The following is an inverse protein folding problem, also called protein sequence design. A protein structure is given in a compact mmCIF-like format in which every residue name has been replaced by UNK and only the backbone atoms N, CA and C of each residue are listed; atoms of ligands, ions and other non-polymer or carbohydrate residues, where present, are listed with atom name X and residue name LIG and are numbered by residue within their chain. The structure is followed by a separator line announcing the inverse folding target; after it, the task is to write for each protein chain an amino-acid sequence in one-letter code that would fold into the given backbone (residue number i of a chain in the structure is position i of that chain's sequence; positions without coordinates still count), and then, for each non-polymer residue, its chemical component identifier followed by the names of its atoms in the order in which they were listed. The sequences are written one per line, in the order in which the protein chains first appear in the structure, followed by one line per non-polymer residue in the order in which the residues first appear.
data_IF_390612947019
#
_entry.id   IF_390612947019
#
_cell.length_a   1.000
_cell.length_b   1.000
_cell.length_c   1.000
_cell.angle_alpha   90.00
_cell.angle_beta   90.00
_cell.angle_gamma   90.00
#
_symmetry.space_group_name_H-M   'P 1'
#
loop_
_entity.id
_entity.type
_entity.pdbx_description
1 polymer ?
#
# COMPACT_ATOMS: atom_id res chain seq x y z
N UNK A 1 -34.15 4.45 1.06
CA UNK A 1 -34.23 2.44 0.42
C UNK A 1 -34.65 2.18 1.23
N UNK A 2 -34.53 1.81 2.87
CA UNK A 2 -35.36 1.10 3.64
C UNK A 2 -37.07 1.42 3.32
N UNK A 3 -37.46 2.60 3.20
CA UNK A 3 -38.90 3.09 2.68
C UNK A 3 -39.43 2.55 1.33
N UNK A 4 -38.34 2.53 0.67
CA UNK A 4 -39.02 2.18 -0.60
C UNK A 4 -39.10 0.75 -0.84
N UNK A 5 -37.69 -0.27 -0.13
CA UNK A 5 -38.52 -1.60 -0.40
C UNK A 5 -39.34 -1.86 0.74
N UNK A 6 -40.01 -1.40 2.24
CA UNK A 6 -40.82 -1.26 3.16
C UNK A 6 -42.12 -1.09 1.70
N UNK A 7 -42.39 -0.03 1.56
CA UNK A 7 -43.64 0.37 0.23
C UNK A 7 -43.59 -0.79 -0.42
N UNK A 8 -42.48 -1.21 -1.23
CA UNK A 8 -42.29 -2.65 -2.41
C UNK A 8 -42.99 -3.47 -1.76
N UNK A 9 -42.90 -4.13 -0.63
CA UNK A 9 -43.11 -4.76 0.13
C UNK A 9 -44.74 -5.33 0.69
N UNK A 10 -45.07 -4.15 1.22
CA UNK A 10 -46.78 -3.68 1.97
C UNK A 10 -47.27 -3.33 0.40
N UNK A 11 -47.16 -3.35 -0.43
CA UNK A 11 -47.99 -3.57 -2.06
C UNK A 11 -47.74 -4.82 -2.68
N UNK A 12 -46.68 -5.55 -2.29
CA UNK A 12 -46.87 -7.26 -2.75
C UNK A 12 -47.75 -7.91 -1.32
N UNK A 13 -47.54 -7.46 -0.48
CA UNK A 13 -48.51 -8.19 0.73
C UNK A 13 -49.94 -7.86 0.31
N UNK A 14 -49.81 -6.83 0.46
CA UNK A 14 -52.03 -6.20 -0.33
C UNK A 14 -52.38 -6.79 -0.85
N UNK A 15 -51.67 -7.12 -2.38
CA UNK A 15 -51.67 -7.99 -3.65
C UNK A 15 -51.62 -9.41 -3.69
N UNK A 16 -50.93 -9.91 -2.92
CA UNK A 16 -51.32 -11.04 -1.93
C UNK A 16 -52.33 -11.47 -1.65
N UNK A 17 -52.47 -10.34 -0.39
CA UNK A 17 -54.31 -10.80 0.38
C UNK A 17 -55.01 -10.52 -0.69
N UNK A 18 -55.12 -10.09 -1.71
CA UNK A 18 -56.46 -9.56 -2.27
C UNK A 18 -56.67 -10.86 -3.07
N UNK A 19 -55.35 -11.54 -3.58
CA UNK A 19 -55.58 -12.74 -4.30
C UNK A 19 -55.42 -12.53 -5.34
N UNK A 20 -54.69 -11.76 -5.84
CA UNK A 20 -54.43 -11.01 -7.14
C UNK A 20 -53.64 -12.10 -8.59
N UNK A 21 -52.41 -12.75 -7.87
CA UNK A 21 -51.91 -13.37 -8.18
C UNK A 21 -52.39 -15.06 -8.75
N UNK A 22 -52.05 -15.58 -9.88
CA UNK A 22 -52.56 -16.99 -10.22
C UNK A 22 -51.58 -18.05 -9.60
N UNK A 23 -52.42 -19.27 -8.78
CA UNK A 23 -51.18 -19.79 -7.80
C UNK A 23 -50.30 -20.66 -8.88
N UNK A 24 -50.26 -20.12 -10.39
CA UNK A 24 -49.24 -21.13 -11.25
C UNK A 24 -47.75 -20.70 -10.77
N UNK A 25 -47.69 -19.52 -10.21
CA UNK A 25 -46.19 -18.91 -9.94
C UNK A 25 -45.85 -19.40 -8.47
N UNK A 26 -46.98 -19.77 -7.54
CA UNK A 26 -46.36 -20.53 -6.22
C UNK A 26 -46.07 -21.75 -6.28
N UNK A 27 -44.54 -22.01 -5.24
CA UNK A 27 -44.21 -23.69 -5.08
C UNK A 27 -44.99 -24.09 -4.07
N UNK A 28 -45.84 -25.46 -4.19
CA UNK A 28 -46.88 -26.14 -3.46
C UNK A 28 -46.67 -26.14 -1.91
N UNK A 29 -45.49 -25.65 -1.48
CA UNK A 29 -45.32 -25.63 0.52
C UNK A 29 -45.09 -24.30 0.46
N UNK A 30 -45.04 -23.29 0.08
CA UNK A 30 -44.87 -21.86 0.21
C UNK A 30 -45.71 -20.85 0.68
N UNK A 31 -46.09 -20.76 2.25
CA UNK A 31 -46.82 -19.13 2.27
C UNK A 31 -46.65 -18.20 0.99
N UNK A 32 -48.14 -17.43 1.26
CA UNK A 32 -47.78 -15.83 0.94
C UNK A 32 -46.79 -14.94 1.17
N UNK A 33 -46.76 -15.13 2.58
CA UNK A 33 -45.87 -14.15 3.06
C UNK A 33 -44.31 -14.85 3.21
N UNK A 34 -43.68 -15.98 2.69
CA UNK A 34 -42.12 -16.03 2.38
C UNK A 34 -42.14 -15.68 1.34
N UNK A 35 -43.09 -15.70 0.21
CA UNK A 35 -42.99 -15.51 -1.12
C UNK A 35 -42.69 -14.09 -1.23
N UNK A 36 -43.80 -13.09 -0.69
CA UNK A 36 -43.34 -11.79 -0.55
C UNK A 36 -41.99 -11.38 -0.31
N UNK A 37 -41.32 -11.79 1.18
CA UNK A 37 -40.41 -11.80 2.03
C UNK A 37 -38.94 -11.81 1.08
N UNK A 38 -38.89 -13.09 0.37
CA UNK A 38 -38.36 -12.98 -0.81
C UNK A 38 -37.97 -12.29 -1.86
N UNK A 39 -39.01 -11.83 -2.48
CA UNK A 39 -39.37 -10.41 -3.39
C UNK A 39 -38.63 -9.58 -2.77
N UNK A 40 -38.81 -8.82 -1.60
CA UNK A 40 -38.44 -7.76 -0.40
C UNK A 40 -36.78 -7.69 -0.77
N UNK A 41 -36.43 -9.20 -0.17
CA UNK A 41 -34.97 -9.18 0.21
C UNK A 41 -34.57 -8.67 -1.24
N UNK A 42 -34.90 -9.30 -2.14
CA UNK A 42 -34.12 -9.52 -3.85
C UNK A 42 -34.00 -7.50 -4.13
N UNK A 43 -35.29 -7.41 -3.86
CA UNK A 43 -35.33 -5.66 -4.21
C UNK A 43 -34.19 -4.82 -3.25
N UNK A 44 -34.13 -4.88 -1.88
CA UNK A 44 -33.35 -4.22 -1.27
C UNK A 44 -32.05 -4.49 -1.46
N UNK A 45 -31.51 -5.95 -1.57
CA UNK A 45 -30.05 -6.68 -2.60
C UNK A 45 -30.16 -5.15 -3.31
N UNK A 46 -30.52 -5.25 -4.83
CA UNK A 46 -30.60 -4.67 -5.91
C UNK A 46 -30.70 -3.06 -5.64
N UNK A 47 -31.22 -2.65 -4.88
CA UNK A 47 -31.79 -0.93 -4.90
C UNK A 47 -30.89 -0.55 -4.06
N UNK A 48 -29.72 -0.94 -3.09
CA UNK A 48 -28.93 -1.27 -1.99
C UNK A 48 -27.85 -1.88 -1.95
N UNK A 49 -27.01 -2.40 -3.25
CA UNK A 49 -25.75 -3.00 -2.78
C UNK A 49 -24.96 -2.58 -2.28
N UNK A 50 -24.42 -1.27 -1.95
CA UNK A 50 -23.47 -0.19 -1.41
C UNK A 50 -23.86 -0.70 0.36
N UNK A 51 -24.81 -0.67 0.68
CA UNK A 51 -24.88 -1.51 2.49
C UNK A 51 -24.52 -2.59 2.44
N UNK A 52 -25.11 -3.23 2.05
CA UNK A 52 -24.48 -4.27 2.01
C UNK A 52 -22.69 -4.76 1.94
N UNK A 53 -22.08 -4.23 1.06
CA UNK A 53 -20.82 -4.20 0.35
C UNK A 53 -20.15 -3.14 1.66
N UNK A 54 -20.56 -2.34 2.26
CA UNK A 54 -19.74 -1.30 3.17
C UNK A 54 -20.34 -1.85 4.45
N UNK A 55 -21.52 -2.77 4.77
CA UNK A 55 -21.70 -3.56 6.38
C UNK A 55 -20.43 -4.34 6.76
N UNK A 56 -19.65 -4.70 6.46
CA UNK A 56 -18.70 -6.23 6.37
C UNK A 56 -17.27 -5.18 7.24
N UNK A 57 -16.71 -4.14 6.13
CA UNK A 57 -15.74 -3.39 6.85
C UNK A 57 -15.83 -2.28 7.50
N UNK A 58 -17.45 -1.94 7.56
CA UNK A 58 -17.32 -0.48 8.53
C UNK A 58 -17.23 -1.52 9.87
N UNK A 59 -17.97 -2.40 10.09
CA UNK A 59 -17.93 -3.03 11.26
C UNK A 59 -16.59 -3.83 11.53
N UNK A 60 -15.80 -4.65 11.19
CA UNK A 60 -14.54 -4.62 11.13
C UNK A 60 -13.41 -3.38 12.13
N UNK A 61 -13.81 -2.18 10.73
CA UNK A 61 -13.05 -1.06 11.21
C UNK A 61 -13.27 -0.63 12.23
N UNK A 62 -14.50 -0.29 12.50
CA UNK A 62 -15.20 0.11 14.20
C UNK A 62 -14.81 -0.91 15.32
N UNK A 63 -14.79 -1.93 14.89
CA UNK A 63 -14.57 -2.95 16.05
C UNK A 63 -13.23 -3.13 16.27
N UNK A 64 -12.15 -3.06 15.50
CA UNK A 64 -10.62 -2.90 15.83
C UNK A 64 -10.25 -1.74 16.33
N UNK A 65 -10.89 -0.53 15.82
CA UNK A 65 -10.56 1.05 16.25
C UNK A 65 -11.08 1.03 18.01
N UNK A 66 -12.14 0.86 18.51
CA UNK A 66 -13.09 0.46 19.98
C UNK A 66 -12.10 -0.57 20.67
N UNK A 67 -11.83 -1.44 19.45
CA UNK A 67 -11.13 -2.69 20.37
C UNK A 67 -9.50 -2.51 21.06
N UNK A 68 -9.06 -1.30 20.07
CA UNK A 68 -7.33 -0.27 20.56
C UNK A 68 -7.84 0.29 21.45
N UNK A 69 -8.73 1.08 21.32
CA UNK A 69 -8.85 2.37 22.67
C UNK A 69 -9.19 1.76 23.94
N UNK A 70 -9.71 -0.06 23.99
CA UNK A 70 -9.83 -0.67 25.14
C UNK A 70 -8.89 -0.89 25.16
N UNK A 71 -7.43 -1.12 24.77
CA UNK A 71 -6.38 -1.75 25.12
C UNK A 71 -6.14 -3.31 24.60
N UNK A 72 -7.44 -3.97 24.05
CA UNK A 72 -7.49 -5.38 23.73
C UNK A 72 -7.22 -5.24 21.90
N UNK A 73 -6.00 -5.65 22.08
CA UNK A 73 -4.91 -5.78 20.77
C UNK A 73 -4.95 -7.27 20.66
N UNK A 74 -5.94 -7.89 19.33
CA UNK A 74 -6.15 -9.18 19.11
C UNK A 74 -4.58 -9.73 18.34
N UNK A 75 -3.80 -10.27 19.10
CA UNK A 75 -2.57 -11.17 18.71
C UNK A 75 -2.74 -12.19 17.92
N UNK A 76 -2.78 -11.75 16.47
CA UNK A 76 -3.31 -13.06 15.57
C UNK A 76 -3.17 -14.38 16.34
N UNK A 77 -4.23 -14.92 15.85
CA UNK A 77 -4.44 -16.54 16.75
C UNK A 77 -4.11 -17.12 14.87
N UNK A 78 -3.47 -18.39 15.43
CA UNK A 78 -2.98 -19.13 13.51
C UNK A 78 -4.53 -19.75 13.39
N UNK A 79 -5.10 -18.79 12.69
CA UNK A 79 -6.11 -19.81 12.15
C UNK A 79 -6.04 -21.46 11.56
N UNK A 80 -6.24 -21.93 12.37
CA UNK A 80 -6.35 -23.86 11.86
C UNK A 80 -7.80 -23.86 10.85
N UNK A 81 -7.56 -23.45 9.94
CA UNK A 81 -8.61 -23.58 8.89
C UNK A 81 -9.27 -25.00 8.73
N UNK A 82 -9.79 -24.88 9.35
CA UNK A 82 -10.76 -26.63 9.03
C UNK A 82 -12.73 -25.84 8.66
N UNK A 83 -12.39 -25.82 6.94
CA UNK A 83 -13.13 -26.17 6.26
C UNK A 83 -14.84 -25.25 6.59
N UNK A 84 -15.05 -23.85 5.75
CA UNK A 84 -15.98 -23.87 4.67
C UNK A 84 -15.95 -22.52 4.40
N UNK A 85 -15.94 -22.95 2.86
CA UNK A 85 -16.02 -22.06 1.60
C UNK A 85 -16.90 -20.98 1.83
N UNK A 86 -17.12 -19.47 1.37
CA UNK A 86 -17.31 -18.86 0.51
C UNK A 86 -16.47 -17.32 0.38
N UNK A 87 -16.09 -17.61 -1.01
CA UNK A 87 -15.32 -16.52 -1.25
C UNK A 87 -16.28 -15.25 -2.19
N UNK A 88 -15.54 -14.31 -0.95
CA UNK A 88 -15.64 -12.90 -1.81
C UNK A 88 -14.31 -12.15 -1.41
N UNK A 89 -14.30 -12.24 -3.13
CA UNK A 89 -12.60 -11.35 -3.50
C UNK A 89 -12.54 -9.96 -2.75
N UNK A 90 -12.40 -9.88 -2.12
CA UNK A 90 -11.70 -8.31 -1.76
C UNK A 90 -10.58 -8.34 -2.58
N UNK A 91 -9.69 -7.49 -2.77
CA UNK A 91 -8.41 -6.73 -3.65
C UNK A 91 -7.89 -6.02 -1.94
N UNK A 92 -7.01 -6.68 -1.57
CA UNK A 92 -6.25 -6.18 -0.79
C UNK A 92 -5.97 -4.89 -1.08
N UNK A 93 -6.15 -3.66 -0.33
CA UNK A 93 -5.69 -2.43 -0.11
C UNK A 93 -4.37 -2.58 0.37
N UNK A 94 -3.11 -2.01 -0.30
CA UNK A 94 -2.02 -1.79 0.28
C UNK A 94 -1.93 -1.39 1.58
N UNK A 95 -1.28 -2.11 2.50
CA UNK A 95 -0.74 -1.46 3.47
C UNK A 95 0.00 -2.29 4.45
N UNK A 96 0.93 -2.28 4.90
CA UNK A 96 1.74 -2.96 5.82
C UNK A 96 2.28 -4.74 6.38
N UNK A 97 3.09 -4.84 5.31
CA UNK A 97 4.11 -6.31 5.63
C UNK A 97 4.48 -6.55 6.70
N UNK A 98 4.15 -7.82 7.73
CA UNK A 98 5.27 -8.15 8.38
C UNK A 98 5.15 -9.20 8.21
N UNK A 99 6.19 -9.74 7.99
CA UNK A 99 7.37 -11.44 7.21
C UNK A 99 6.78 -12.46 8.52
N UNK A 100 6.80 -13.25 8.24
CA UNK A 100 7.33 -14.86 8.39
C UNK A 100 7.67 -15.82 7.41
N UNK A 101 8.22 -16.64 7.43
CA UNK A 101 10.11 -16.81 7.14
C UNK A 101 10.20 -17.86 6.25
N UNK A 102 11.68 -16.83 5.70
CA UNK A 102 12.70 -17.77 5.71
C UNK A 102 14.39 -16.64 5.18
N UNK A 103 15.49 -16.94 5.95
CA UNK A 103 16.57 -16.29 5.83
C UNK A 103 16.75 -16.10 4.64
N UNK A 104 16.90 -14.53 4.03
CA UNK A 104 17.68 -14.19 2.78
C UNK A 104 17.29 -12.45 2.96
N UNK A 105 18.51 -11.91 2.89
CA UNK A 105 18.47 -10.11 3.08
C UNK A 105 17.47 -9.92 1.55
N UNK A 106 16.15 -9.64 1.70
CA UNK A 106 15.79 -9.50 0.29
C UNK A 106 16.03 -8.01 -0.21
N UNK A 107 15.86 -7.66 -0.93
CA UNK A 107 16.24 -6.46 -1.59
C UNK A 107 15.20 -6.05 -2.28
N UNK A 108 14.70 -4.94 -2.13
CA UNK A 108 13.77 -3.96 -3.26
C UNK A 108 14.43 -3.26 -4.50
N UNK A 109 14.17 -3.35 -5.76
CA UNK A 109 14.71 -2.48 -7.14
C UNK A 109 13.33 -2.19 -7.64
N UNK A 110 13.52 -0.78 -8.30
CA UNK A 110 12.43 0.13 -9.03
C UNK A 110 13.23 -0.34 -10.24
N UNK A 111 12.49 -0.43 -11.19
CA UNK A 111 13.04 -0.56 -12.93
C UNK A 111 11.80 0.74 -13.16
N UNK A 112 12.47 1.22 -14.24
CA UNK A 112 11.71 2.11 -15.22
C UNK A 112 11.38 0.94 -16.38
N UNK A 113 10.32 0.99 -17.36
CA UNK A 113 10.13 -0.40 -18.31
C UNK A 113 9.28 1.07 -19.07
N UNK A 114 10.28 0.87 -20.76
CA UNK A 114 9.56 1.45 -21.42
C UNK A 114 8.96 0.27 -22.60
N UNK A 115 7.64 1.01 -22.88
CA UNK A 115 7.01 0.44 -23.96
C UNK A 115 5.64 -0.56 -23.57
N UNK A 116 5.56 -0.29 -22.06
CA UNK A 116 3.95 -0.71 -21.94
C UNK A 116 2.99 0.01 -22.41
N UNK A 117 2.21 -0.58 -22.92
CA UNK A 117 0.87 0.26 -23.26
C UNK A 117 -0.03 -0.15 -23.04
N UNK A 118 -0.58 -1.77 -22.45
CA UNK A 118 -1.34 -2.14 -21.95
C UNK A 118 -1.37 -3.08 -20.50
N UNK A 119 -2.53 -3.39 -19.94
CA UNK A 119 -2.62 -4.07 -18.85
C UNK A 119 -2.00 -6.01 -19.15
N UNK A 120 -2.19 -6.22 -20.57
CA UNK A 120 -1.13 -7.20 -21.13
C UNK A 120 -0.03 -7.62 -20.77
N UNK A 121 0.41 -6.46 -21.02
CA UNK A 121 1.76 -6.04 -20.82
C UNK A 121 2.92 -5.87 -19.42
N UNK A 122 2.17 -5.47 -18.88
CA UNK A 122 2.26 -5.32 -17.47
C UNK A 122 2.41 -6.63 -16.88
N UNK A 123 1.29 -7.25 -17.05
CA UNK A 123 0.81 -8.64 -16.62
C UNK A 123 2.08 -9.63 -16.77
N UNK A 124 2.57 -9.50 -18.73
CA UNK A 124 3.66 -10.93 -18.94
C UNK A 124 4.82 -10.06 -18.63
N UNK A 125 5.45 -8.71 -18.38
CA UNK A 125 6.83 -8.30 -17.66
C UNK A 125 6.44 -8.81 -16.01
N UNK A 126 5.55 -8.84 -15.72
CA UNK A 126 5.59 -9.10 -14.20
C UNK A 126 5.63 -11.06 -14.08
N UNK A 127 4.84 -11.59 -14.78
CA UNK A 127 5.63 -13.03 -14.74
C UNK A 127 6.75 -13.27 -15.65
N UNK A 128 7.43 -12.52 -15.85
CA UNK A 128 8.62 -12.91 -16.39
C UNK A 128 10.04 -12.66 -15.65
N UNK A 129 9.34 -11.44 -14.84
CA UNK A 129 9.88 -11.39 -13.59
C UNK A 129 10.06 -12.62 -12.47
N UNK A 130 8.81 -12.88 -12.18
CA UNK A 130 8.40 -13.91 -11.02
C UNK A 130 9.00 -15.02 -11.57
N UNK A 131 9.50 -15.29 -12.80
CA UNK A 131 10.20 -16.44 -13.42
C UNK A 131 12.31 -16.49 -13.03
N UNK A 132 12.31 -15.35 -12.58
CA UNK A 132 13.73 -15.08 -12.69
C UNK A 132 13.94 -16.00 -11.15
N UNK A 133 14.82 -16.48 -11.29
CA UNK A 133 15.77 -17.99 -10.09
C UNK A 133 16.41 -16.72 -8.52
N UNK A 134 15.20 -16.41 -7.45
CA UNK A 134 16.00 -15.36 -6.63
C UNK A 134 14.76 -13.93 -6.74
N UNK A 135 13.43 -14.13 -7.89
CA UNK A 135 12.45 -13.15 -7.19
C UNK A 135 12.00 -13.68 -6.57
N UNK A 136 11.41 -12.89 -5.61
CA UNK A 136 10.41 -13.30 -4.68
C UNK A 136 9.07 -12.77 -4.68
N UNK A 137 9.28 -11.28 -5.42
CA UNK A 137 8.04 -10.85 -5.56
C UNK A 137 7.92 -10.08 -7.07
N UNK A 138 7.32 -9.72 -7.62
CA UNK A 138 7.60 -8.53 -9.02
C UNK A 138 5.88 -7.60 -8.84
N UNK A 139 5.84 -6.71 -9.20
CA UNK A 139 4.72 -5.45 -8.91
C UNK A 139 5.01 -4.77 -10.35
N UNK A 140 4.09 -4.62 -11.18
CA UNK A 140 4.30 -3.40 -12.32
C UNK A 140 2.77 -2.52 -12.41
N UNK A 141 3.23 -1.08 -12.43
CA UNK A 141 2.58 0.21 -12.00
C UNK A 141 2.25 0.74 -13.67
N UNK A 142 1.45 0.22 -14.36
CA UNK A 142 1.29 0.76 -15.74
C UNK A 142 1.30 2.38 -15.65
N UNK A 143 0.50 2.80 -14.96
CA UNK A 143 0.32 4.37 -14.92
C UNK A 143 1.72 5.32 -14.48
N UNK A 144 2.73 4.37 -13.70
CA UNK A 144 4.00 4.81 -13.89
C UNK A 144 5.04 4.40 -14.56
N UNK A 145 4.91 3.45 -15.20
CA UNK A 145 6.12 2.76 -16.01
C UNK A 145 6.95 2.22 -15.00
N UNK A 146 6.05 1.81 -14.21
CA UNK A 146 7.64 1.52 -13.52
C UNK A 146 7.32 -0.21 -12.38
N UNK A 147 7.91 -0.75 -12.82
CA UNK A 147 8.37 -2.29 -12.10
C UNK A 147 8.89 -2.13 -10.47
N UNK A 148 8.54 -2.48 -9.34
CA UNK A 148 8.87 -2.92 -8.29
C UNK A 148 9.08 -4.38 -8.34
N UNK A 149 10.57 -5.15 -7.98
CA UNK A 149 11.10 -5.95 -7.45
C UNK A 149 11.64 -6.60 -6.60
N UNK A 150 10.90 -7.11 -5.59
CA UNK A 150 11.33 -7.53 -4.28
C UNK A 150 12.56 -8.88 -5.10
N UNK A 151 13.98 -9.43 -4.74
CA UNK A 151 15.05 -10.17 -4.90
C UNK A 151 15.80 -10.21 -3.97
N UNK A 152 16.54 -11.52 -3.77
CA UNK A 152 17.46 -11.69 -3.05
C UNK A 152 19.23 -11.23 -3.98
N UNK A 153 19.69 -10.81 -3.71
CA UNK A 153 21.26 -9.91 -4.27
C UNK A 153 22.45 -10.59 -4.18
N UNK A 154 21.91 -11.96 -3.24
CA UNK A 154 22.74 -13.15 -3.56
C UNK A 154 22.65 -14.47 -4.35
N UNK A 155 21.81 -13.82 -5.49
CA UNK A 155 20.86 -15.42 -6.01
C UNK A 155 20.95 -14.57 -7.49
N UNK A 156 20.71 -13.64 -7.57
CA UNK A 156 20.68 -12.59 -8.70
C UNK A 156 20.77 -10.94 -8.95
N UNK A 157 21.44 -10.71 -9.87
CA UNK A 157 21.80 -9.28 -9.63
C UNK A 157 20.72 -8.24 -10.51
N UNK A 158 20.51 -7.00 -9.99
CA UNK A 158 20.52 -5.76 -10.93
C UNK A 158 20.06 -6.20 -12.36
N UNK A 159 21.45 -6.51 -12.90
CA UNK A 159 21.66 -6.45 -14.58
C UNK A 159 20.64 -7.76 -14.97
N UNK A 160 20.78 -9.26 -14.36
CA UNK A 160 19.74 -9.70 -14.36
C UNK A 160 18.82 -9.84 -14.44
N UNK A 161 18.01 -8.82 -13.42
CA UNK A 161 16.94 -8.56 -13.82
C UNK A 161 16.38 -7.35 -14.94
N UNK A 162 17.09 -6.86 -15.17
CA UNK A 162 16.99 -5.88 -16.86
C UNK A 162 17.05 -6.67 -17.76
N UNK A 163 18.14 -7.90 -17.84
CA UNK A 163 17.89 -8.43 -19.11
C UNK A 163 16.64 -9.39 -19.26
N UNK A 164 16.06 -10.28 -18.09
CA UNK A 164 14.98 -10.69 -18.10
C UNK A 164 13.94 -9.61 -18.79
N UNK A 165 14.15 -8.75 -18.55
CA UNK A 165 12.64 -7.53 -19.22
C UNK A 165 13.10 -6.89 -20.58
N UNK A 166 14.04 -6.96 -20.91
CA UNK A 166 14.77 -6.39 -22.42
C UNK A 166 14.40 -8.25 -23.55
N UNK A 167 14.80 -9.34 -22.79
CA UNK A 167 14.33 -10.79 -23.29
C UNK A 167 12.97 -10.48 -23.90
N UNK A 168 12.10 -10.15 -23.30
CA UNK A 168 10.48 -9.98 -23.75
C UNK A 168 9.99 -9.16 -24.35
N UNK A 169 11.51 -8.34 -24.72
CA UNK A 169 11.12 -7.12 -25.63
C UNK A 169 10.69 -5.53 -25.35
N UNK A 170 11.08 -5.34 -23.66
CA UNK A 170 10.83 -4.41 -23.15
C UNK A 170 12.24 -3.35 -22.67
N UNK A 171 12.16 -1.94 -23.09
CA UNK A 171 13.18 -1.38 -22.72
C UNK A 171 13.12 -1.35 -21.60
N UNK A 172 14.36 -1.65 -20.39
CA UNK A 172 14.52 -1.46 -18.76
C UNK A 172 15.72 -0.45 -18.38
N UNK A 173 15.42 0.66 -17.61
CA UNK A 173 15.87 1.09 -16.89
C UNK A 173 15.86 1.48 -15.56
N UNK A 174 17.52 0.90 -14.65
CA UNK A 174 17.23 0.85 -13.34
C UNK A 174 17.33 2.72 -12.36
N UNK A 175 16.02 2.55 -11.89
CA UNK A 175 16.29 4.02 -10.92
C UNK A 175 16.84 3.46 -9.88
N UNK A 176 17.94 3.87 -9.70
CA UNK A 176 18.88 3.71 -8.50
C UNK A 176 18.22 4.71 -7.38
N UNK A 177 17.77 3.66 -6.25
CA UNK A 177 16.84 3.85 -5.01
C UNK A 177 18.01 5.01 -3.93
N UNK A 178 17.13 6.26 -4.00
CA UNK A 178 17.62 7.13 -2.71
C UNK A 178 16.93 6.18 -2.32
N UNK A 179 18.27 5.55 -1.27
CA UNK A 179 18.67 4.72 -0.54
C UNK A 179 17.82 5.27 0.92
N UNK A 180 16.46 5.11 1.14
CA UNK A 180 16.14 4.57 2.59
C UNK A 180 16.83 3.18 2.41
N UNK A 181 17.86 3.00 2.21
CA UNK A 181 18.32 1.87 2.69
C UNK A 181 18.04 1.77 4.44
N UNK A 182 17.93 0.80 4.92
CA UNK A 182 17.67 0.12 6.11
C UNK A 182 18.74 -0.49 6.16
N UNK A 183 19.76 0.11 6.14
CA UNK A 183 21.36 -0.71 6.52
C UNK A 183 22.09 0.64 7.10
N UNK A 184 21.61 1.21 8.10
CA UNK A 184 22.85 1.96 8.74
C UNK A 184 21.79 2.35 10.37
N UNK A 185 22.49 1.46 11.06
CA UNK A 185 21.75 2.06 12.69
C UNK A 185 22.83 2.99 12.46
N UNK A 186 22.22 4.55 12.24
CA UNK A 186 22.92 5.26 12.51
C UNK A 186 22.88 6.71 11.58
N UNK A 187 22.24 6.60 10.35
CA UNK A 187 22.32 7.59 9.96
C UNK A 187 21.14 8.23 10.21
N UNK A 188 21.07 9.79 10.54
CA UNK A 188 19.79 10.53 10.91
C UNK A 188 19.83 11.28 10.19
N UNK A 189 18.65 11.95 9.71
CA UNK A 189 18.45 13.44 8.85
C UNK A 189 18.32 14.56 10.13
N UNK A 190 19.38 15.45 10.47
CA UNK A 190 19.08 16.50 11.37
C UNK A 190 18.72 17.94 10.16
N UNK A 191 17.40 18.85 10.64
CA UNK A 191 17.22 20.04 10.15
C UNK A 191 17.70 20.62 11.61
N UNK A 192 18.64 21.77 10.83
CA UNK A 192 18.75 23.20 11.72
C UNK A 192 18.63 24.56 10.88
N UNK A 193 17.93 24.85 11.69
CA UNK A 193 18.28 26.80 11.38
C UNK A 193 19.29 27.23 12.15
N UNK A 194 20.22 28.00 10.62
CA UNK A 194 21.30 28.83 10.85
C UNK A 194 20.86 29.87 11.10
N UNK A 195 21.20 30.89 11.77
CA UNK A 195 21.39 32.38 11.69
C UNK A 195 22.37 33.11 10.99
N UNK A 196 22.33 34.34 10.74
CA UNK A 196 23.18 34.92 9.96
C UNK A 196 23.60 34.75 8.45
N UNK A 197 23.34 34.00 7.90
CA UNK A 197 23.18 33.63 6.51
C UNK A 197 22.38 34.89 5.72
N UNK A 198 23.61 35.58 5.58
CA UNK A 198 22.69 37.06 4.41
C UNK A 198 22.84 36.73 2.72
N UNK A 199 23.63 35.99 2.08
CA UNK A 199 24.24 35.91 1.05
C UNK A 199 24.96 34.35 0.81
N UNK A 200 24.95 33.93 -0.20
CA UNK A 200 25.59 33.18 -1.28
C UNK A 200 26.89 32.14 -1.18
N UNK A 201 27.29 33.04 -0.45
CA UNK A 201 29.44 32.88 0.09
C UNK A 201 28.77 32.17 1.50
N UNK A 202 28.23 32.51 2.15
CA UNK A 202 27.87 31.85 3.71
C UNK A 202 27.39 30.90 3.47
N UNK A 203 26.10 30.42 2.54
CA UNK A 203 25.86 29.12 2.26
C UNK A 203 26.67 28.35 2.11
N UNK A 204 27.49 28.52 0.79
CA UNK A 204 28.67 27.32 0.17
C UNK A 204 29.27 27.28 1.28
N UNK A 205 29.81 28.60 2.17
CA UNK A 205 30.73 27.92 3.53
C UNK A 205 30.38 27.01 4.36
N UNK A 206 28.98 27.14 4.71
CA UNK A 206 28.64 26.69 5.86
C UNK A 206 28.19 24.96 5.34
N UNK A 207 27.95 24.87 4.29
CA UNK A 207 27.76 23.61 3.71
C UNK A 207 28.89 23.61 3.43
N UNK A 208 30.05 23.57 2.73
CA UNK A 208 31.28 23.38 2.35
C UNK A 208 31.77 22.70 3.78
N UNK A 209 31.39 23.24 4.78
CA UNK A 209 32.34 23.09 6.72
C UNK A 209 31.35 21.69 6.75
N UNK A 210 29.92 21.72 6.62
CA UNK A 210 29.68 20.26 7.09
C UNK A 210 29.73 19.31 6.18
N UNK A 211 29.66 19.29 4.81
CA UNK A 211 30.07 18.14 3.91
C UNK A 211 31.75 17.74 4.67
N UNK A 212 32.51 18.12 5.09
CA UNK A 212 33.79 17.86 5.73
C UNK A 212 33.79 17.30 6.79
N UNK A 213 32.69 17.44 7.51
CA UNK A 213 32.46 16.82 9.00
C UNK A 213 32.57 15.14 8.80
N UNK A 214 33.46 14.35 9.53
CA UNK A 214 33.38 13.26 9.67
C UNK A 214 31.60 12.23 10.08
N UNK A 215 31.21 11.49 9.20
CA UNK A 215 30.02 10.91 9.26
C UNK A 215 28.98 11.77 8.72
N UNK A 216 29.12 12.89 8.00
CA UNK A 216 27.93 13.54 7.29
C UNK A 216 28.25 13.15 5.75
N UNK A 217 27.06 12.33 5.41
CA UNK A 217 27.01 11.82 3.74
C UNK A 217 26.38 12.87 3.25
N UNK A 218 25.18 14.34 3.54
CA UNK A 218 25.09 14.68 2.88
C UNK A 218 24.77 16.30 3.22
N UNK A 219 24.82 17.39 2.97
CA UNK A 219 24.46 18.63 3.77
C UNK A 219 23.76 19.57 2.34
N UNK A 220 22.64 20.31 2.63
CA UNK A 220 22.13 21.54 1.63
C UNK A 220 21.65 22.17 2.80
N UNK A 221 21.99 23.28 2.50
CA UNK A 221 21.71 24.72 3.20
C UNK A 221 20.91 25.77 1.90
N UNK A 222 19.55 26.35 2.41
CA UNK A 222 18.99 26.81 2.26
C UNK A 222 18.98 28.61 2.40
N UNK A 223 19.27 29.45 1.84
CA UNK A 223 19.53 30.99 2.39
C UNK A 223 17.69 31.01 2.12
N UNK A 224 17.03 30.99 1.57
CA UNK A 224 15.46 31.83 1.52
C UNK A 224 14.82 31.24 2.73
N UNK A 225 15.22 29.99 3.39
CA UNK A 225 13.99 29.43 3.99
C UNK A 225 14.85 29.49 5.33
N UNK A 226 16.55 29.71 5.65
CA UNK A 226 17.46 29.67 6.52
C UNK A 226 17.54 28.30 7.42
N UNK A 227 17.64 27.08 6.46
CA UNK A 227 17.36 26.33 6.82
C UNK A 227 18.37 24.99 6.36
N UNK A 228 19.18 24.83 7.30
CA UNK A 228 20.10 23.94 6.62
C UNK A 228 19.63 22.51 7.03
N UNK A 229 19.78 21.36 5.99
CA UNK A 229 19.61 19.84 6.20
C UNK A 229 20.64 18.62 5.74
N UNK A 230 21.14 17.93 7.10
CA UNK A 230 22.24 17.27 7.29
C UNK A 230 21.92 16.25 7.17
N UNK A 231 22.33 15.12 6.84
CA UNK A 231 22.22 13.63 6.88
C UNK A 231 23.17 13.03 7.12
N UNK A 232 23.49 12.53 8.27
CA UNK A 232 24.41 12.20 9.16
C UNK A 232 24.25 10.56 9.93
N UNK A 233 25.41 10.31 10.39
CA UNK A 233 25.62 8.97 11.15
C UNK A 233 25.76 9.33 12.44
N UNK A 234 24.50 8.88 13.46
CA UNK A 234 24.65 9.15 14.71
C UNK A 234 25.58 8.29 14.89
N UNK A 235 26.63 7.46 14.90
CA UNK A 235 27.74 7.04 15.61
C UNK A 235 29.09 7.25 15.43
N UNK A 236 28.84 8.83 14.49
CA UNK A 236 30.00 8.84 14.13
C UNK A 236 30.08 10.52 14.64
N UNK A 237 29.10 11.19 14.71
CA UNK A 237 28.89 12.73 14.42
C UNK A 237 27.25 12.89 15.43
N UNK A 238 27.47 13.44 16.39
CA UNK A 238 26.35 13.88 16.97
C UNK A 238 25.87 15.51 17.03
N UNK A 239 24.63 15.20 17.11
CA UNK A 239 23.79 16.46 16.62
C UNK A 239 24.08 17.90 16.78
N UNK A 240 25.44 17.73 18.66
CA UNK A 240 25.75 18.85 19.15
C UNK A 240 26.98 19.24 18.61
N UNK A 241 27.71 18.37 18.00
CA UNK A 241 29.44 18.69 17.28
C UNK A 241 28.59 19.26 16.11
N UNK A 242 27.72 19.08 14.97
CA UNK A 242 27.17 19.61 14.26
C UNK A 242 26.65 21.27 14.10
N UNK A 243 26.01 21.58 15.55
CA UNK A 243 26.12 22.70 16.07
C UNK A 243 27.05 23.13 16.20
N UNK A 244 28.07 23.38 16.66
CA UNK A 244 29.49 23.90 17.15
C UNK A 244 29.91 23.89 15.65
N UNK A 245 30.21 23.26 14.92
CA UNK A 245 30.92 23.68 13.81
C UNK A 245 30.09 24.27 12.82
N UNK A 246 28.55 24.65 12.89
CA UNK A 246 28.11 25.86 11.92
C UNK A 246 28.18 26.98 13.13
N UNK A 247 28.53 27.26 14.09
CA UNK A 247 28.60 28.23 14.95
C UNK A 247 30.22 28.86 14.87
N UNK A 248 31.04 27.66 14.41
CA UNK A 248 32.54 28.26 14.15
C UNK A 248 32.49 28.79 12.65
N UNK A 249 31.63 28.82 11.83
CA UNK A 249 31.61 28.99 9.67
C UNK A 249 31.60 30.27 9.82
#
# INVERSE_FOLDING_TARGET
VVTLAFMTWMCWYLAGALGTYPDEWLPPTTDHFVFSLMLAISVLAIACPCALGLATPTTVMVATGVGATNGVLIKGGVFRDNGMDESIDLEPAPLLGSSSSHEGALENLEVNVIGMTCAACSGSVEKALLKVDGVFRASVALLQNKAEVTYDPSRVKEEDIKEAIEDIGFEAEIIPKVSTRSKDQGTMTGQFRIGGMTCATCVNSVEGILRNLPGVTRAIVALATSLGEVEYDSNQINKTEIITAIEDA
#
